data_IF_627653404633
#
_entry.id   IF_627653404633
#
_cell.length_a   1.000
_cell.length_b   1.000
_cell.length_c   1.000
_cell.angle_alpha   90.00
_cell.angle_beta   90.00
_cell.angle_gamma   90.00
#
_symmetry.space_group_name_H-M   'P 1'
#
loop_
_entity.id
_entity.type
_entity.pdbx_description
1 polymer ?
#
# COMPACT_ATOMS: atom_id res chain seq x y z
N UNK A 1 -11.27 49.22 12.06
CA UNK A 1 -10.54 48.47 11.09
C UNK A 1 -11.52 47.49 10.65
N UNK A 2 -11.60 47.25 9.71
CA UNK A 2 -11.81 45.51 8.64
C UNK A 2 -11.05 45.62 7.92
N UNK A 3 -10.49 44.19 8.21
CA UNK A 3 -9.37 43.79 7.79
C UNK A 3 -10.15 43.29 6.49
N UNK A 4 -9.29 43.05 5.19
CA UNK A 4 -9.98 42.63 4.00
C UNK A 4 -10.01 41.13 3.80
N UNK A 5 -11.18 40.80 3.39
CA UNK A 5 -11.57 39.51 3.12
C UNK A 5 -10.39 38.69 1.53
N UNK A 6 -9.57 38.04 2.21
CA UNK A 6 -8.91 37.71 1.24
C UNK A 6 -10.33 36.40 0.64
N UNK A 7 -10.62 36.70 -0.19
CA UNK A 7 -11.19 35.39 -1.65
C UNK A 7 -10.13 35.14 -2.27
N UNK A 8 -9.94 33.63 -1.89
CA UNK A 8 -8.56 32.75 -3.21
C UNK A 8 -9.89 31.17 -2.54
N UNK A 9 -10.75 31.06 -3.42
CA UNK A 9 -11.54 30.11 -3.71
C UNK A 9 -11.36 29.17 -4.18
N UNK A 10 -10.28 28.97 -5.23
CA UNK A 10 -9.59 27.62 -5.53
C UNK A 10 -8.81 27.09 -4.77
N UNK A 11 -8.27 26.88 -3.37
CA UNK A 11 -7.22 26.26 -2.72
C UNK A 11 -8.09 25.05 -2.19
N UNK A 12 -9.17 25.11 -1.64
CA UNK A 12 -9.70 23.77 -0.52
C UNK A 12 -10.59 22.67 -1.29
N UNK A 13 -10.87 22.96 -2.61
CA UNK A 13 -11.61 21.34 -3.34
C UNK A 13 -10.83 20.27 -3.57
N UNK A 14 -9.11 20.71 -4.21
CA UNK A 14 -8.13 20.10 -4.40
C UNK A 14 -7.67 18.86 -3.00
N UNK A 15 -7.47 19.31 -1.96
CA UNK A 15 -7.23 18.43 -1.16
C UNK A 15 -8.52 17.71 0.18
N UNK A 16 -9.70 18.34 -0.50
CA UNK A 16 -11.14 17.65 0.08
C UNK A 16 -11.41 16.55 -0.78
N UNK A 17 -10.94 16.28 -1.95
CA UNK A 17 -11.54 15.36 -2.93
C UNK A 17 -10.21 14.38 -3.10
N UNK A 18 -9.08 14.35 -2.46
CA UNK A 18 -8.01 13.90 -2.26
C UNK A 18 -7.88 12.32 -1.38
N UNK A 19 -8.75 12.83 -0.27
CA UNK A 19 -9.24 11.84 1.12
C UNK A 19 -10.57 11.16 1.13
N UNK A 20 -11.57 11.69 0.03
CA UNK A 20 -12.31 10.85 -0.37
C UNK A 20 -12.80 9.33 -1.06
N UNK A 21 -11.41 9.08 -1.87
CA UNK A 21 -11.19 8.09 -2.00
C UNK A 21 -10.77 7.71 -1.17
N UNK A 22 -11.09 6.18 -1.49
CA UNK A 22 -10.94 4.49 -0.54
C UNK A 22 -9.11 4.57 -0.88
N UNK A 23 -8.06 4.18 0.32
CA UNK A 23 -7.02 4.14 -0.05
C UNK A 23 -6.26 3.33 -1.08
N UNK A 24 -7.20 2.60 -1.35
CA UNK A 24 -6.81 1.23 -2.37
C UNK A 24 -7.05 1.71 -3.81
N UNK A 25 -7.58 2.92 -3.96
CA UNK A 25 -8.28 3.34 -5.47
C UNK A 25 -7.07 4.41 -5.85
N UNK A 26 -6.38 4.84 -4.93
CA UNK A 26 -5.51 6.45 -4.58
C UNK A 26 -4.17 5.01 -5.17
N UNK A 27 -3.59 3.73 -5.10
CA UNK A 27 -2.42 3.28 -5.29
C UNK A 27 -2.45 2.76 -6.62
N UNK A 28 -3.78 2.19 -7.14
CA UNK A 28 -3.88 1.30 -8.44
C UNK A 28 -3.72 2.20 -9.59
N UNK A 29 -4.06 3.90 -9.55
CA UNK A 29 -4.35 5.23 -10.70
C UNK A 29 -3.27 5.50 -11.04
N UNK A 30 -2.14 4.97 -10.65
CA UNK A 30 -0.36 5.45 -11.14
C UNK A 30 0.01 4.00 -11.54
N UNK A 31 -0.31 3.37 -12.54
CA UNK A 31 0.30 2.28 -13.02
C UNK A 31 0.01 2.09 -14.40
N UNK A 32 1.28 3.30 -15.38
CA UNK A 32 1.22 3.30 -16.89
C UNK A 32 2.40 4.45 -16.49
N UNK A 33 3.47 3.50 -16.80
CA UNK A 33 4.78 4.26 -17.32
C UNK A 33 6.11 3.69 -16.72
N UNK A 34 6.07 2.49 -18.09
CA UNK A 34 7.18 1.94 -18.54
C UNK A 34 8.29 2.71 -19.56
N UNK A 35 9.11 3.08 -19.31
CA UNK A 35 9.97 3.44 -20.35
C UNK A 35 10.53 2.76 -20.93
N UNK A 36 10.38 2.58 -22.22
CA UNK A 36 10.89 1.73 -23.71
C UNK A 36 12.18 2.30 -23.58
N UNK A 37 13.45 1.09 -23.53
CA UNK A 37 14.01 1.02 -24.19
C UNK A 37 14.88 1.41 -25.32
N UNK A 38 15.39 2.54 -25.75
CA UNK A 38 16.37 2.82 -26.96
C UNK A 38 17.08 1.55 -27.53
N UNK A 39 17.33 1.05 -28.10
CA UNK A 39 18.16 -0.31 -29.02
C UNK A 39 19.14 0.98 -28.95
N UNK A 40 20.77 0.54 -28.70
CA UNK A 40 21.81 0.91 -29.35
C UNK A 40 22.93 -0.03 -29.66
N UNK A 41 23.36 -0.51 -30.86
CA UNK A 41 24.46 -1.03 -31.20
C UNK A 41 25.58 -0.50 -31.21
N UNK A 42 26.90 -0.68 -30.92
CA UNK A 42 28.17 -0.06 -30.82
C UNK A 42 28.88 -0.55 -29.77
N UNK A 43 30.13 -1.42 -30.35
CA UNK A 43 31.07 -2.13 -29.68
C UNK A 43 32.18 -1.51 -29.23
N UNK A 44 32.65 -1.85 -28.43
CA UNK A 44 33.81 -1.26 -27.47
C UNK A 44 34.48 -1.69 -26.48
N UNK A 45 35.65 -2.58 -26.44
CA UNK A 45 36.20 -3.55 -25.21
C UNK A 45 36.35 -2.02 -24.42
N UNK A 46 36.48 -2.75 -22.89
CA UNK A 46 36.81 -1.72 -22.04
C UNK A 46 36.14 -2.55 -20.58
N UNK A 47 37.21 -2.89 -19.85
CA UNK A 47 37.35 -3.06 -18.48
C UNK A 47 36.04 -2.77 -17.41
N UNK A 48 35.42 -3.90 -17.01
CA UNK A 48 34.74 -3.34 -15.98
C UNK A 48 35.43 -4.50 -14.65
N UNK A 49 36.03 -3.81 -14.09
CA UNK A 49 36.43 -3.49 -12.71
C UNK A 49 35.06 -3.63 -11.73
N UNK A 50 34.61 -4.52 -11.04
CA UNK A 50 33.47 -3.99 -10.32
C UNK A 50 33.59 -3.37 -9.17
N UNK A 51 33.09 -2.26 -9.58
CA UNK A 51 32.86 -1.05 -8.12
C UNK A 51 31.64 -1.46 -7.58
N UNK A 52 32.04 -1.61 -6.46
CA UNK A 52 30.69 -1.92 -5.56
C UNK A 52 30.11 -0.72 -5.07
N UNK A 53 29.23 -0.49 -5.70
CA UNK A 53 28.33 1.23 -5.37
C UNK A 53 28.29 0.92 -3.78
N UNK A 54 29.18 0.98 -2.83
CA UNK A 54 29.32 1.88 -1.55
C UNK A 54 27.90 2.61 -1.60
N UNK A 55 27.21 2.74 -0.81
CA UNK A 55 26.44 3.94 -1.08
C UNK A 55 26.77 5.07 0.50
N UNK A 56 26.95 6.30 -0.19
CA UNK A 56 28.28 7.22 0.75
C UNK A 56 27.33 7.19 2.25
N UNK A 57 28.38 7.44 3.07
CA UNK A 57 27.82 7.42 4.80
C UNK A 57 26.26 8.23 5.05
N UNK A 58 27.21 9.58 4.18
CA UNK A 58 25.51 10.72 4.48
C UNK A 58 24.67 10.37 4.01
N UNK A 59 24.37 10.03 2.66
CA UNK A 59 23.27 9.20 2.46
C UNK A 59 22.84 8.25 3.60
N UNK A 60 23.46 7.25 3.65
CA UNK A 60 22.78 6.12 4.86
C UNK A 60 22.45 6.96 6.21
N UNK A 61 23.10 8.03 7.17
CA UNK A 61 22.55 8.90 7.68
C UNK A 61 21.49 9.58 7.66
N UNK A 62 20.89 10.01 6.62
CA UNK A 62 19.93 10.84 6.07
C UNK A 62 18.84 10.20 5.83
N UNK A 63 18.75 8.90 5.59
CA UNK A 63 18.09 7.76 5.24
C UNK A 63 17.50 7.30 6.95
N UNK A 64 18.59 7.21 7.83
CA UNK A 64 18.08 6.91 9.48
C UNK A 64 17.27 7.65 9.73
N UNK A 65 17.72 8.53 9.85
CA UNK A 65 17.15 10.29 9.79
C UNK A 65 15.72 9.79 9.81
N UNK A 66 15.65 9.45 8.32
CA UNK A 66 13.91 9.46 7.69
C UNK A 66 13.06 8.60 8.56
N UNK A 67 13.46 7.77 8.00
CA UNK A 67 13.13 6.56 9.03
C UNK A 67 12.44 6.65 10.64
N UNK A 68 13.29 7.10 11.17
CA UNK A 68 13.27 7.89 12.44
C UNK A 68 12.25 8.71 12.45
N UNK A 69 12.08 9.81 12.16
CA UNK A 69 11.02 10.94 11.81
C UNK A 69 9.86 9.91 11.79
N UNK A 70 9.68 9.11 10.23
CA UNK A 70 8.20 8.02 10.31
C UNK A 70 7.90 7.40 11.12
N UNK A 71 8.32 6.48 12.53
CA UNK A 71 8.34 5.79 13.25
C UNK A 71 7.74 7.28 14.48
N UNK A 72 8.45 8.50 14.73
CA UNK A 72 7.62 9.45 15.56
C UNK A 72 6.54 9.88 15.11
N UNK A 73 6.66 9.86 13.76
CA UNK A 73 4.64 10.49 13.22
C UNK A 73 4.21 9.72 13.39
N UNK A 74 4.26 8.21 13.21
CA UNK A 74 3.10 7.37 13.54
C UNK A 74 2.85 7.25 15.06
N UNK A 75 3.66 7.90 15.92
CA UNK A 75 3.34 7.83 17.35
C UNK A 75 2.41 8.68 17.22
N UNK A 76 2.27 9.90 16.89
CA UNK A 76 1.33 10.68 17.14
C UNK A 76 0.13 10.87 16.08
N UNK A 77 -0.17 10.14 15.08
CA UNK A 77 -1.31 9.62 14.86
C UNK A 77 -1.99 8.92 15.37
N UNK A 78 -3.24 9.50 15.94
CA UNK A 78 -4.32 8.62 16.84
C UNK A 78 -5.38 8.41 15.85
N UNK A 79 -4.99 8.08 14.60
CA UNK A 79 -5.97 7.62 13.78
C UNK A 79 -6.73 5.94 13.65
N UNK A 80 -7.57 5.17 14.46
CA UNK A 80 -8.18 3.79 14.06
C UNK A 80 -8.32 3.75 12.64
N UNK A 81 -8.92 4.44 11.62
CA UNK A 81 -8.56 4.23 9.91
C UNK A 81 -7.31 4.59 9.49
N UNK A 82 -6.31 4.55 10.45
CA UNK A 82 -5.04 4.43 9.49
C UNK A 82 -4.44 3.01 10.38
N UNK A 83 -5.25 2.12 10.53
CA UNK A 83 -4.47 1.09 11.02
C UNK A 83 -3.43 0.50 10.38
N UNK A 84 -4.25 -0.29 8.82
CA UNK A 84 -3.08 -0.90 8.25
C UNK A 84 -1.69 -0.07 7.54
N UNK A 85 -2.09 1.45 7.20
CA UNK A 85 -0.86 2.05 7.10
C UNK A 85 -0.26 2.14 7.80
N UNK A 86 -0.27 2.34 9.27
CA UNK A 86 0.60 1.96 10.51
C UNK A 86 1.00 0.98 10.20
N UNK A 87 0.61 -0.40 10.06
CA UNK A 87 1.27 -1.89 9.72
C UNK A 87 2.45 -1.80 8.68
N UNK A 88 1.98 -0.89 7.15
CA UNK A 88 3.07 -1.11 6.22
C UNK A 88 4.45 -0.75 6.67
N UNK A 89 3.97 0.88 7.33
CA UNK A 89 5.23 1.53 8.16
C UNK A 89 6.02 0.90 8.90
N UNK A 90 5.21 0.45 10.11
CA UNK A 90 6.29 -0.53 11.01
C UNK A 90 6.88 -1.38 10.41
N UNK A 91 6.10 -2.67 9.64
CA UNK A 91 6.52 -3.62 9.04
C UNK A 91 7.90 -3.45 7.74
N UNK A 92 7.75 -2.79 7.54
CA UNK A 92 8.86 -1.87 6.37
C UNK A 92 8.39 -2.40 5.05
N UNK A 93 6.78 -2.63 4.45
CA UNK A 93 6.79 -3.09 3.80
C UNK A 93 6.97 -1.91 2.25
N UNK A 94 7.31 -2.58 1.20
CA UNK A 94 7.71 -2.05 -0.05
C UNK A 94 6.42 -1.91 -0.53
N UNK A 95 6.62 -0.66 -1.22
CA UNK A 95 5.39 -0.82 -2.88
C UNK A 95 5.11 -2.01 -3.27
N UNK A 96 5.94 -2.46 -3.84
CA UNK A 96 5.46 -4.17 -4.42
C UNK A 96 4.27 -5.18 -3.35
N UNK A 97 4.90 -4.88 -2.00
CA UNK A 97 4.61 -6.34 -1.36
C UNK A 97 2.78 -5.57 -1.32
N UNK A 98 2.77 -3.99 -0.97
CA UNK A 98 1.75 -3.43 -0.74
C UNK A 98 0.96 -3.74 -1.98
N UNK A 99 1.21 -3.88 -3.33
CA UNK A 99 0.83 -4.08 -4.35
C UNK A 99 0.21 -5.51 -4.70
N UNK A 100 0.66 -6.30 -4.18
CA UNK A 100 0.61 -7.50 -4.08
C UNK A 100 -0.24 -7.92 -2.87
N UNK A 101 -0.22 -7.30 -1.73
CA UNK A 101 -1.53 -7.69 -1.19
C UNK A 101 -2.86 -7.29 -1.88
N UNK A 102 -2.69 -5.75 -2.36
CA UNK A 102 -3.90 -5.57 -2.90
C UNK A 102 -4.58 -6.40 -3.97
N UNK A 103 -3.86 -6.85 -4.94
CA UNK A 103 -3.84 -7.69 -6.10
C UNK A 103 -4.44 -8.87 -5.60
N UNK A 104 -3.75 -9.43 -4.27
CA UNK A 104 -4.28 -10.71 -3.41
C UNK A 104 -5.63 -10.93 -3.11
N UNK A 105 -6.38 -9.49 -2.69
CA UNK A 105 -7.70 -8.88 -2.01
C UNK A 105 -8.46 -9.07 -2.95
N UNK A 106 -8.23 -8.56 -4.04
CA UNK A 106 -8.84 -8.11 -5.27
C UNK A 106 -9.32 -10.07 -6.13
N UNK A 107 -8.53 -10.28 -6.21
CA UNK A 107 -8.66 -12.03 -6.85
C UNK A 107 -9.71 -12.59 -5.55
N UNK A 108 -8.99 -12.87 -4.01
CA UNK A 108 -9.88 -13.62 -3.15
C UNK A 108 -11.52 -12.92 -3.53
N UNK A 109 -11.44 -11.81 -3.39
CA UNK A 109 -13.08 -10.72 -3.69
C UNK A 109 -13.97 -11.15 -4.81
N UNK A 110 -13.34 -11.68 -6.04
CA UNK A 110 -13.78 -12.27 -7.14
C UNK A 110 -13.94 -13.60 -7.32
N UNK A 111 -12.88 -14.44 -6.27
CA UNK A 111 -12.92 -16.11 -6.51
C UNK A 111 -14.64 -15.76 -4.65
N UNK A 112 -14.70 -15.25 -4.16
CA UNK A 112 -15.64 -15.08 -3.39
C UNK A 112 -16.87 -14.68 -3.82
N UNK A 113 -17.28 -13.86 -4.84
CA UNK A 113 -18.59 -13.51 -5.28
C UNK A 113 -18.77 -15.37 -6.55
N UNK A 114 -18.09 -15.37 -7.13
CA UNK A 114 -18.35 -15.98 -7.99
C UNK A 114 -18.68 -17.91 -7.05
N UNK A 115 -17.87 -17.88 -6.17
CA UNK A 115 -18.68 -19.16 -5.44
C UNK A 115 -20.00 -18.83 -4.48
N UNK A 116 -20.36 -17.33 -4.30
CA UNK A 116 -21.22 -16.82 -3.97
C UNK A 116 -22.55 -17.10 -4.92
N UNK A 117 -21.81 -16.56 -5.96
CA UNK A 117 -23.17 -17.18 -7.52
C UNK A 117 -23.31 -18.66 -7.60
N UNK A 118 -22.69 -19.08 -6.98
CA UNK A 118 -22.75 -21.11 -7.26
C UNK A 118 -23.18 -21.38 -5.83
N UNK A 119 -24.13 -20.47 -4.91
CA UNK A 119 -24.85 -21.25 -3.91
C UNK A 119 -23.77 -21.38 -3.15
N UNK A 120 -22.61 -21.31 -2.60
CA UNK A 120 -21.89 -21.69 -1.72
C UNK A 120 -21.81 -20.65 -0.47
N UNK A 121 -21.71 -21.02 0.64
CA UNK A 121 -21.87 -20.35 1.92
C UNK A 121 -20.98 -20.56 3.07
N UNK A 122 -19.96 -21.27 2.90
CA UNK A 122 -18.79 -21.73 3.67
C UNK A 122 -17.67 -21.25 2.59
N UNK A 123 -16.61 -20.01 3.40
CA UNK A 123 -15.67 -19.46 2.18
C UNK A 123 -14.10 -19.88 3.39
N UNK A 124 -14.06 -20.71 4.23
CA UNK A 124 -12.81 -20.88 4.94
C UNK A 124 -11.96 -21.48 3.57
N UNK A 125 -11.81 -21.95 2.96
CA UNK A 125 -10.93 -22.57 1.90
C UNK A 125 -10.44 -21.49 1.36
N UNK A 126 -11.02 -20.64 0.87
CA UNK A 126 -10.70 -18.71 0.61
C UNK A 126 -9.89 -18.44 1.51
N UNK A 127 -10.20 -18.21 2.77
CA UNK A 127 -9.31 -17.57 3.64
C UNK A 127 -8.18 -18.51 4.07
N UNK A 128 -8.58 -19.80 4.15
CA UNK A 128 -6.78 -20.38 3.84
C UNK A 128 -5.49 -19.72 3.17
N UNK A 129 -6.60 -20.05 2.08
CA UNK A 129 -5.57 -19.39 0.47
C UNK A 129 -5.20 -18.31 0.78
N UNK A 130 -5.81 -17.31 1.62
CA UNK A 130 -4.99 -16.18 1.74
C UNK A 130 -4.34 -15.98 2.58
N UNK A 131 -4.38 -16.88 3.77
CA UNK A 131 -3.77 -16.39 4.84
C UNK A 131 -2.27 -17.48 4.27
N UNK A 132 -2.32 -18.46 3.31
CA UNK A 132 -1.23 -19.04 2.74
C UNK A 132 -0.13 -17.89 2.16
N UNK A 133 -1.17 -17.45 1.53
CA UNK A 133 -0.46 -16.20 -0.09
C UNK A 133 0.62 -15.16 0.79
N UNK A 134 -0.36 -14.87 1.88
CA UNK A 134 0.19 -13.66 2.20
C UNK A 134 1.51 -13.36 2.45
N UNK A 135 1.73 -12.34 2.05
CA UNK A 135 3.26 -12.02 2.40
C UNK A 135 3.71 -12.39 4.26
N UNK A 136 4.98 -12.98 4.09
CA UNK A 136 5.00 -13.41 5.71
C UNK A 136 5.49 -12.12 6.79
N UNK A 137 6.01 -11.31 6.49
CA UNK A 137 5.84 -10.16 7.22
C UNK A 137 4.40 -9.60 7.65
N UNK A 138 3.45 -10.00 7.03
CA UNK A 138 1.93 -9.52 7.45
C UNK A 138 1.48 -10.67 8.23
N UNK A 139 0.59 -10.95 9.40
CA UNK A 139 -0.36 -11.23 10.09
C UNK A 139 -2.02 -11.53 9.31
N UNK A 140 -2.72 -12.86 9.18
CA UNK A 140 -3.52 -12.63 8.73
C UNK A 140 -5.05 -12.00 9.06
N UNK A 141 -4.89 -12.27 10.15
CA UNK A 141 -5.89 -11.60 11.38
C UNK A 141 -5.81 -10.00 11.71
N UNK A 142 -4.31 -9.56 11.94
CA UNK A 142 -4.28 -8.38 11.70
C UNK A 142 -4.21 -7.17 10.35
N UNK A 143 -3.85 -8.11 9.67
CA UNK A 143 -4.00 -7.47 8.30
C UNK A 143 -6.22 -7.89 7.85
N UNK A 144 -6.52 -8.66 7.90
CA UNK A 144 -7.83 -8.69 8.37
C UNK A 144 -8.71 -7.55 8.41
N UNK A 145 -8.31 -7.43 9.90
CA UNK A 145 -8.94 -5.98 11.03
C UNK A 145 -8.76 -4.48 10.35
N UNK A 146 -7.50 -4.86 10.20
CA UNK A 146 -6.68 -3.32 9.93
C UNK A 146 -7.48 -3.13 8.31
N UNK A 147 -7.58 -3.57 7.38
CA UNK A 147 -8.38 -3.66 6.24
C UNK A 147 -9.89 -3.26 6.10
N UNK A 148 -10.38 -3.96 7.02
CA UNK A 148 -12.02 -3.89 7.61
C UNK A 148 -11.77 -2.26 7.83
N UNK A 149 -11.16 -1.77 9.21
CA UNK A 149 -11.48 -0.50 9.88
C UNK A 149 -11.30 0.60 8.91
N UNK A 150 -10.45 0.16 7.94
CA UNK A 150 -10.39 0.98 6.81
C UNK A 150 -11.11 1.34 5.80
N UNK A 151 -12.20 0.18 5.93
CA UNK A 151 -13.45 -0.14 4.76
C UNK A 151 -12.76 -0.35 3.57
N UNK A 152 -11.55 -1.20 3.54
CA UNK A 152 -11.49 -1.70 2.68
C UNK A 152 -11.39 -2.69 2.38
N UNK A 153 -11.66 -3.47 1.36
CA UNK A 153 -12.47 -4.64 0.81
C UNK A 153 -13.43 -5.03 1.48
N UNK A 154 -14.52 -4.43 2.36
CA UNK A 154 -15.24 -4.75 2.96
C UNK A 154 -16.00 -6.30 3.30
N UNK A 155 -16.75 -6.28 2.30
CA UNK A 155 -17.33 -7.51 2.14
C UNK A 155 -16.43 -9.27 2.46
N UNK A 156 -15.33 -8.60 1.78
CA UNK A 156 -14.52 -10.05 1.85
C UNK A 156 -13.96 -10.04 3.26
N UNK A 157 -13.16 -9.22 3.90
CA UNK A 157 -12.80 -9.07 5.00
C UNK A 157 -14.06 -9.41 6.33
N UNK A 158 -14.87 -8.60 6.24
CA UNK A 158 -16.37 -9.47 6.60
C UNK A 158 -16.55 -10.96 6.87
N UNK A 159 -16.23 -11.38 6.06
CA UNK A 159 -16.25 -12.76 5.53
C UNK A 159 -15.03 -13.36 6.30
N UNK A 160 -13.64 -13.13 6.15
CA UNK A 160 -12.93 -13.74 6.65
C UNK A 160 -12.45 -13.64 7.95
N UNK A 161 -13.16 -12.49 8.56
CA UNK A 161 -13.60 -12.16 10.59
C UNK A 161 -13.87 -13.51 10.65
N UNK A 162 -15.16 -14.08 10.35
CA UNK A 162 -15.63 -15.38 11.51
C UNK A 162 -14.84 -16.57 11.21
N UNK A 163 -13.96 -16.26 10.86
CA UNK A 163 -12.35 -17.91 10.91
C UNK A 163 -11.78 -16.63 12.38
N UNK A 164 -12.05 -16.37 12.83
CA UNK A 164 -11.19 -15.92 13.69
C UNK A 164 -12.19 -15.03 15.18
#
# INVERSE_FOLDING_TARGET
>A
MLMPKLESAEGDAYYEEIWKQPFACRFMAKGDGSPGMPKEAGKGNGQMLENQRSMPMDLQKKLETLEYHQELLLQIVENPREEFSKIIVRRKLSRGEVEALFRLCEEMSIKMEEQKAEGLVYFAPLFQEFSFRLNRKLDARETVEALRKQELFSPLMDEFRKYF
#
